data_IF_533815142437
#
_entry.id   IF_533815142437
#
_cell.length_a   1.000
_cell.length_b   1.000
_cell.length_c   1.000
_cell.angle_alpha   90.00
_cell.angle_beta   90.00
_cell.angle_gamma   90.00
#
_symmetry.space_group_name_H-M   'P 1'
#
loop_
_entity.id
_entity.type
_entity.pdbx_description
1 polymer ?
#
# COMPACT_ATOMS: atom_id res chain seq x y z
N UNK A 1 20.29 -3.36 -11.59
CA UNK A 1 17.88 -3.48 -11.32
C UNK A 1 17.97 -3.74 -9.78
N UNK A 2 16.93 -3.23 -9.10
CA UNK A 2 16.16 -3.14 -8.24
C UNK A 2 16.35 -4.47 -7.11
N UNK A 3 17.00 -4.74 -6.18
CA UNK A 3 16.98 -5.95 -5.37
C UNK A 3 15.53 -6.75 -5.12
N UNK A 4 14.67 -6.10 -4.86
CA UNK A 4 13.44 -6.06 -4.51
C UNK A 4 12.53 -5.38 -5.36
N UNK A 5 11.27 -5.37 -5.71
CA UNK A 5 9.61 -4.69 -6.41
C UNK A 5 9.05 -4.56 -5.24
N UNK A 6 8.28 -3.83 -4.90
CA UNK A 6 7.42 -3.50 -4.39
C UNK A 6 6.19 -2.79 -4.75
N UNK A 7 5.36 -3.35 -4.91
CA UNK A 7 3.71 -2.84 -5.48
C UNK A 7 2.68 -2.70 -4.54
N UNK A 8 2.37 -1.48 -4.01
CA UNK A 8 1.42 -0.77 -3.86
C UNK A 8 -0.51 -1.15 -4.05
N UNK A 9 -0.85 -1.65 -3.73
CA UNK A 9 -2.51 -2.21 -3.95
C UNK A 9 -3.33 -1.01 -3.25
N UNK A 10 -4.15 -0.47 -3.71
CA UNK A 10 -4.98 -0.05 -2.67
C UNK A 10 -6.34 0.08 -3.28
N UNK A 11 -7.60 -0.54 -2.74
CA UNK A 11 -8.29 -0.91 -2.97
C UNK A 11 -9.95 -0.08 -2.17
N UNK A 12 -11.05 -0.29 -2.93
CA UNK A 12 -12.18 -0.08 -2.12
C UNK A 12 -12.48 -1.08 -0.45
N UNK A 13 -11.76 -2.07 -0.39
CA UNK A 13 -11.52 -2.83 0.88
C UNK A 13 -10.51 -2.99 1.21
N UNK A 14 -9.58 -1.95 1.37
CA UNK A 14 -8.03 -1.51 2.30
C UNK A 14 -7.19 -1.75 1.29
N UNK A 15 -5.42 -1.71 1.76
CA UNK A 15 -4.27 -1.42 1.09
C UNK A 15 -3.69 -2.73 1.14
N UNK A 16 -3.11 -2.97 0.02
CA UNK A 16 -2.03 -4.46 -0.09
C UNK A 16 -0.96 -4.35 -0.30
N UNK A 17 0.72 -4.66 -0.22
CA UNK A 17 1.59 -4.45 -0.51
C UNK A 17 1.80 -5.76 -1.24
N UNK A 18 2.47 -5.84 -2.21
CA UNK A 18 3.24 -6.85 -3.22
C UNK A 18 4.54 -7.19 -3.31
N UNK A 19 5.35 -7.95 -2.64
CA UNK A 19 7.07 -8.20 -2.51
C UNK A 19 7.47 -8.85 -3.71
N UNK A 20 8.01 -8.85 -4.36
CA UNK A 20 9.14 -9.82 -5.42
C UNK A 20 10.72 -9.58 -5.85
N UNK A 21 11.03 -10.35 -5.56
CA UNK A 21 12.83 -10.43 -6.22
C UNK A 21 12.93 -9.06 -7.64
N UNK A 22 13.64 -9.68 -7.72
CA UNK A 22 14.16 -8.97 -9.54
C UNK A 22 14.11 -10.09 -10.73
N UNK A 23 13.33 -11.10 -10.16
CA UNK A 23 13.17 -12.19 -11.49
C UNK A 23 11.36 -11.28 -11.92
N UNK A 24 10.56 -11.24 -10.54
CA UNK A 24 9.16 -10.83 -10.80
C UNK A 24 8.08 -12.04 -10.43
N UNK A 25 8.56 -13.41 -10.47
CA UNK A 25 7.97 -14.56 -10.84
C UNK A 25 7.06 -15.23 -9.82
N UNK A 26 7.26 -14.54 -8.39
CA UNK A 26 6.81 -14.84 -7.36
C UNK A 26 6.60 -13.92 -6.21
N UNK A 27 5.89 -13.72 -5.84
CA UNK A 27 5.09 -12.91 -5.13
C UNK A 27 4.94 -13.10 -3.78
N UNK A 28 5.09 -12.33 -2.93
CA UNK A 28 4.76 -12.65 -1.25
C UNK A 28 3.49 -11.16 -1.14
N UNK A 29 2.45 -11.49 -0.87
CA UNK A 29 1.15 -10.48 -0.55
C UNK A 29 0.87 -10.52 1.04
N UNK A 30 0.90 -9.18 1.33
CA UNK A 30 0.37 -8.93 2.99
C UNK A 30 -0.45 -7.96 2.94
N UNK A 31 -1.11 -7.38 3.90
CA UNK A 31 -2.51 -7.27 3.98
C UNK A 31 -3.65 -8.18 4.48
N UNK A 32 -5.02 -7.12 4.28
CA UNK A 32 -5.21 -6.38 4.17
C UNK A 32 -5.02 -5.48 5.15
N UNK A 33 -4.68 -3.63 4.69
CA UNK A 33 -4.26 -2.72 5.80
C UNK A 33 -5.44 -1.85 5.61
N UNK A 34 -5.79 -1.46 6.51
CA UNK A 34 -7.41 -0.41 6.67
C UNK A 34 -8.58 -1.15 6.21
N UNK A 35 -8.47 -2.17 6.86
CA UNK A 35 -9.44 -3.33 6.39
C UNK A 35 -10.83 -2.17 6.17
N UNK A 36 -11.78 -2.69 4.87
CA UNK A 36 -12.99 -2.02 4.84
C UNK A 36 -12.66 -1.00 4.51
N UNK A 37 -11.56 0.08 4.26
CA UNK A 37 -11.31 1.57 3.89
C UNK A 37 -11.17 1.60 2.36
N UNK A 38 -11.89 2.40 2.19
CA UNK A 38 -11.47 2.94 0.41
C UNK A 38 -10.41 3.84 0.68
N UNK A 39 -8.96 2.82 -0.38
CA UNK A 39 -7.52 3.75 -0.41
C UNK A 39 -8.08 4.28 -1.63
N UNK A 40 -7.40 5.51 -1.89
CA UNK A 40 -7.24 6.11 -2.75
C UNK A 40 -5.68 6.37 -3.67
N UNK A 41 -4.86 6.22 -2.79
CA UNK A 41 -3.39 6.36 -2.95
C UNK A 41 -2.55 6.00 -1.65
N UNK A 42 -1.94 4.91 -2.30
CA UNK A 42 -0.55 4.58 -1.26
C UNK A 42 1.00 5.19 -1.99
N UNK A 43 1.58 5.52 -1.04
CA UNK A 43 2.79 6.64 -1.47
C UNK A 43 4.06 5.65 -0.34
N UNK A 44 5.45 5.43 -0.95
CA UNK A 44 6.34 4.52 -0.08
C UNK A 44 7.59 5.69 -0.27
N UNK A 45 7.87 5.87 1.00
CA UNK A 45 9.54 6.85 1.20
C UNK A 45 9.98 5.76 1.52
N UNK A 46 11.31 5.32 0.17
CA UNK A 46 12.22 4.55 0.16
C UNK A 46 13.30 4.97 1.50
N UNK A 47 13.54 6.23 1.77
CA UNK A 47 14.57 7.05 2.26
C UNK A 47 14.10 6.45 3.92
N UNK A 48 13.00 6.69 4.04
CA UNK A 48 12.59 6.24 5.68
C UNK A 48 11.40 5.25 5.98
N UNK A 49 11.38 4.09 4.85
CA UNK A 49 10.39 3.11 5.23
C UNK A 49 8.98 3.52 5.52
N UNK A 50 9.05 4.36 5.15
CA UNK A 50 7.53 4.95 5.55
C UNK A 50 6.71 4.72 4.89
N UNK A 51 5.14 4.18 4.46
CA UNK A 51 4.13 4.22 3.73
C UNK A 51 2.99 5.02 4.28
N UNK A 52 2.81 5.75 3.38
CA UNK A 52 1.22 6.87 3.69
C UNK A 52 0.28 5.74 2.45
N UNK A 53 -0.58 6.27 3.01
CA UNK A 53 -1.98 6.07 2.80
C UNK A 53 -2.95 7.26 2.80
N UNK A 54 -3.62 7.57 1.37
CA UNK A 54 -4.83 8.53 1.52
C UNK A 54 -6.27 7.69 1.63
N UNK A 55 -7.24 7.90 2.64
CA UNK A 55 -7.96 6.45 2.54
C UNK A 55 -9.48 7.89 2.29
N UNK A 56 -10.13 7.68 1.43
CA UNK A 56 -11.44 8.74 1.23
C UNK A 56 -12.29 7.70 2.37
N UNK A 57 -13.36 8.81 3.00
CA UNK A 57 -14.52 7.84 3.83
C UNK A 57 -15.60 8.64 3.47
N UNK A 58 -16.96 8.40 3.10
CA UNK A 58 -17.95 9.18 2.89
C UNK A 58 -18.68 9.59 3.68
N UNK A 59 -18.28 9.73 5.32
CA UNK A 59 -18.75 10.01 6.26
C UNK A 59 -17.89 11.18 7.42
N UNK A 60 -16.72 10.34 7.19
CA UNK A 60 -15.55 11.40 8.04
C UNK A 60 -14.47 12.63 7.07
N UNK A 61 -14.91 12.30 5.66
CA UNK A 61 -13.73 12.87 4.69
C UNK A 61 -12.72 11.88 4.54
N UNK A 62 -11.96 12.87 4.24
CA UNK A 62 -10.51 12.24 3.43
C UNK A 62 -9.54 12.12 4.33
N UNK A 63 -8.39 11.62 4.91
CA UNK A 63 -7.63 11.43 5.96
C UNK A 63 -6.09 10.71 4.79
N UNK A 64 -4.89 11.15 5.67
CA UNK A 64 -3.97 10.37 5.44
C UNK A 64 -2.87 9.61 6.56
N UNK A 65 -3.17 8.41 6.47
CA UNK A 65 -2.39 7.25 7.48
C UNK A 65 -0.79 7.12 7.10
N UNK A 66 0.00 7.01 7.77
CA UNK A 66 1.39 6.56 7.80
C UNK A 66 1.69 5.58 9.00
N UNK A 67 2.38 4.37 8.09
CA UNK A 67 2.61 3.12 8.80
C UNK A 67 4.01 3.68 10.07
#
# INVERSE_FOLDING_TARGET
MAQQVLVLVGTRKGAFDMESGPARCRWKVRGPYHEGMNIMHLAFDARSGILFAAIGDPWFGSRVYSS
#
